data_IF_056980643034
#
_entry.id   IF_056980643034
#
_cell.length_a   1.000
_cell.length_b   1.000
_cell.length_c   1.000
_cell.angle_alpha   90.00
_cell.angle_beta   90.00
_cell.angle_gamma   90.00
#
_symmetry.space_group_name_H-M   'P 1'
#
loop_
_entity.id
_entity.type
_entity.pdbx_description
1 polymer ?
#
# COMPACT_ATOMS: atom_id res chain seq x y z
N UNK A 1 -14.02 25.90 -25.39
CA UNK A 1 -13.07 25.55 -26.18
C UNK A 1 -12.82 24.09 -26.02
N UNK A 2 -12.18 23.01 -26.67
CA UNK A 2 -11.99 21.92 -26.86
C UNK A 2 -10.42 22.06 -26.25
N UNK A 3 -10.04 21.18 -25.14
CA UNK A 3 -8.62 20.77 -24.20
C UNK A 3 -7.48 20.41 -25.47
N UNK A 4 -6.26 21.07 -25.35
CA UNK A 4 -5.36 20.29 -26.00
C UNK A 4 -4.73 18.75 -25.55
N UNK A 5 -4.55 17.84 -26.09
CA UNK A 5 -4.42 16.78 -25.71
C UNK A 5 -2.65 16.67 -25.19
N UNK A 6 -1.87 17.90 -24.69
CA UNK A 6 -1.10 18.20 -23.89
C UNK A 6 -1.75 18.73 -22.59
N UNK A 7 -3.11 18.97 -22.19
CA UNK A 7 -3.44 19.57 -21.12
C UNK A 7 -4.00 18.17 -20.71
N UNK A 8 -4.68 17.40 -21.37
CA UNK A 8 -5.22 15.97 -21.09
C UNK A 8 -4.24 15.25 -20.62
N UNK A 9 -2.91 15.09 -20.84
CA UNK A 9 -1.81 14.52 -20.27
C UNK A 9 -0.94 15.04 -19.61
N UNK A 10 -1.23 16.54 -19.23
CA UNK A 10 -0.47 17.17 -17.91
C UNK A 10 -1.81 16.58 -16.59
N UNK A 11 -2.93 16.66 -17.00
CA UNK A 11 -3.91 16.04 -16.24
C UNK A 11 -3.59 14.61 -15.51
N UNK A 12 -3.29 13.85 -17.00
CA UNK A 12 -3.31 12.21 -16.37
C UNK A 12 -1.76 11.82 -15.41
N UNK A 13 -1.03 13.06 -16.07
CA UNK A 13 0.63 13.07 -15.43
C UNK A 13 0.28 13.61 -13.92
N UNK A 14 0.01 14.13 -13.18
CA UNK A 14 -0.96 15.31 -12.17
C UNK A 14 -1.52 13.83 -11.17
N UNK A 15 -2.41 13.15 -12.15
CA UNK A 15 -3.51 12.28 -11.23
C UNK A 15 -2.41 11.16 -10.41
N UNK A 16 -1.62 10.67 -11.57
CA UNK A 16 -0.54 9.61 -11.55
C UNK A 16 0.73 10.29 -10.12
N UNK A 17 0.90 11.17 -10.16
CA UNK A 17 1.83 11.87 -8.82
C UNK A 17 0.54 12.25 -7.67
N UNK A 18 -0.45 12.34 -7.63
CA UNK A 18 -0.81 12.19 -6.74
C UNK A 18 -0.94 10.94 -5.69
N UNK A 19 -1.73 9.80 -6.13
CA UNK A 19 -1.71 8.92 -6.51
C UNK A 19 -0.10 8.20 -5.39
N UNK A 20 0.76 8.32 -6.51
CA UNK A 20 2.12 8.29 -5.61
C UNK A 20 2.39 8.67 -4.79
N UNK A 21 1.85 10.04 -4.05
CA UNK A 21 2.24 10.49 -2.74
C UNK A 21 0.89 10.51 -1.59
N UNK A 22 0.02 9.92 -2.30
CA UNK A 22 -1.17 9.28 -1.39
C UNK A 22 -0.31 7.95 -1.14
N UNK A 23 -0.18 7.03 -1.90
CA UNK A 23 0.74 5.92 -1.16
C UNK A 23 1.98 5.80 -0.52
N UNK A 24 2.68 6.97 -0.34
CA UNK A 24 3.92 7.64 0.17
C UNK A 24 3.29 7.42 1.63
N UNK A 25 2.03 8.47 1.93
CA UNK A 25 1.61 8.76 2.89
C UNK A 25 1.22 7.51 3.57
N UNK A 26 0.64 6.32 3.55
CA UNK A 26 0.45 4.98 3.58
C UNK A 26 1.50 5.06 4.30
N UNK A 27 3.03 4.72 4.02
CA UNK A 27 4.02 3.84 3.51
C UNK A 27 4.95 4.74 4.81
N UNK A 28 4.74 6.04 5.05
CA UNK A 28 5.80 6.36 6.11
C UNK A 28 5.46 7.08 7.42
N UNK A 29 6.21 7.15 8.48
CA UNK A 29 5.70 7.27 10.04
C UNK A 29 6.28 9.13 9.88
N UNK A 30 5.49 9.54 10.75
CA UNK A 30 4.87 10.67 10.72
C UNK A 30 6.24 11.64 10.12
N UNK A 31 7.11 11.77 10.86
CA UNK A 31 8.26 13.13 10.35
C UNK A 31 8.71 12.90 8.85
N UNK A 32 7.98 11.57 8.16
CA UNK A 32 8.24 12.11 6.46
C UNK A 32 6.80 11.70 5.68
N UNK A 33 5.70 11.96 7.02
CA UNK A 33 4.18 12.07 6.17
C UNK A 33 3.92 13.68 5.96
N UNK A 34 4.36 14.34 6.81
CA UNK A 34 4.27 15.75 6.50
C UNK A 34 4.01 16.33 5.47
N UNK A 35 5.53 16.05 4.72
CA UNK A 35 6.55 16.54 3.64
C UNK A 35 5.61 15.93 2.30
N UNK A 36 5.16 14.57 2.17
CA UNK A 36 4.48 14.19 1.17
C UNK A 36 2.51 14.89 1.36
N UNK A 37 2.42 14.36 2.56
CA UNK A 37 0.85 15.76 2.87
C UNK A 37 0.88 16.82 1.79
N UNK A 38 2.16 17.85 2.09
CA UNK A 38 2.18 19.01 1.87
C UNK A 38 2.31 19.09 -0.25
N UNK A 39 3.32 17.71 -0.17
CA UNK A 39 3.48 17.57 -2.17
C UNK A 39 2.03 17.11 -2.46
N UNK A 40 1.62 16.20 -1.69
CA UNK A 40 0.49 16.08 -2.35
C UNK A 40 -0.95 17.10 -2.33
N UNK A 41 -1.16 17.84 -1.31
CA UNK A 41 -1.98 19.25 -1.67
C UNK A 41 -1.59 19.94 -2.76
N UNK A 42 -0.55 20.19 -3.27
CA UNK A 42 0.44 21.02 -3.94
C UNK A 42 -0.04 20.19 -5.47
N UNK A 43 0.21 19.20 -5.37
CA UNK A 43 -0.47 18.27 -6.62
C UNK A 43 -1.94 18.50 -6.99
N UNK A 44 -2.49 18.57 -5.74
CA UNK A 44 -3.88 18.48 -6.16
C UNK A 44 -4.10 19.89 -6.22
N UNK A 45 -3.52 20.85 -6.06
CA UNK A 45 -3.85 22.50 -6.50
C UNK A 45 -3.63 22.65 -8.05
N UNK A 46 -2.10 21.82 -8.32
CA UNK A 46 -2.06 21.91 -9.54
C UNK A 46 -3.42 20.92 -10.59
N UNK A 47 -3.45 19.88 -10.02
CA UNK A 47 -4.44 19.28 -10.98
C UNK A 47 -5.85 20.57 -10.46
N UNK A 48 -5.88 20.90 -9.71
CA UNK A 48 -7.51 21.96 -9.87
C UNK A 48 -7.26 22.53 -10.61
N UNK A 49 -6.76 23.42 -11.00
CA UNK A 49 -6.27 24.57 -11.76
C UNK A 49 -6.00 23.94 -12.96
N UNK A 50 -5.39 22.39 -13.43
CA UNK A 50 -5.14 22.46 -14.41
C UNK A 50 -6.95 21.68 -15.13
N UNK A 51 -7.92 20.90 -14.81
CA UNK A 51 -9.03 20.27 -14.52
C UNK A 51 -10.18 21.41 -14.75
N UNK A 52 -10.48 23.40 -14.08
CA UNK A 52 -11.15 23.59 -13.87
C UNK A 52 -11.42 24.42 -15.48
N UNK A 53 -10.56 24.48 -16.23
CA UNK A 53 -11.19 25.14 -17.60
C UNK A 53 -12.18 23.69 -18.26
N UNK A 54 -12.29 22.63 -17.77
CA UNK A 54 -12.67 21.42 -18.65
C UNK A 54 -14.22 21.09 -18.05
N UNK A 55 -14.00 22.14 -16.67
CA UNK A 55 -15.59 22.30 -16.20
C UNK A 55 -16.22 23.70 -16.77
N UNK A 56 -15.56 24.10 -17.62
CA UNK A 56 -15.80 25.85 -17.74
C UNK A 56 -15.97 26.49 -16.65
N UNK A 57 -15.17 26.44 -15.73
CA UNK A 57 -15.57 27.30 -14.56
C UNK A 57 -16.07 26.89 -13.47
N UNK A 58 -17.25 25.58 -13.52
CA UNK A 58 -17.67 25.10 -12.00
C UNK A 58 -16.70 24.33 -11.42
N UNK A 59 -16.59 24.81 -10.27
CA UNK A 59 -15.88 24.96 -8.87
C UNK A 59 -16.41 23.71 -8.54
N UNK A 60 -17.58 23.65 -7.98
CA UNK A 60 -18.72 22.52 -7.62
C UNK A 60 -18.58 21.63 -8.21
N UNK A 61 -18.19 21.20 -9.46
CA UNK A 61 -18.19 20.00 -9.96
C UNK A 61 -16.36 19.87 -10.16
N UNK A 62 -15.72 20.22 -9.83
CA UNK A 62 -14.27 19.68 -9.42
C UNK A 62 -14.09 18.77 -8.37
N UNK A 63 -14.39 18.96 -7.40
CA UNK A 63 -14.12 17.93 -6.31
C UNK A 63 -14.50 16.63 -6.79
N UNK A 64 -15.53 16.64 -7.34
CA UNK A 64 -16.34 14.79 -7.84
C UNK A 64 -15.29 14.63 -9.37
N UNK A 65 -14.97 15.29 -9.65
CA UNK A 65 -14.27 14.72 -10.75
C UNK A 65 -12.83 14.93 -10.70
N UNK A 66 -12.41 15.40 -9.82
CA UNK A 66 -11.26 14.89 -9.22
C UNK A 66 -10.91 13.42 -8.25
N UNK A 67 -12.36 13.34 -7.73
CA UNK A 67 -12.58 11.90 -6.69
C UNK A 67 -12.67 10.61 -8.19
N UNK A 68 -13.26 10.86 -9.32
CA UNK A 68 -13.36 10.34 -10.01
C UNK A 68 -12.63 9.96 -11.01
N UNK A 69 -11.47 10.57 -11.30
CA UNK A 69 -10.18 10.95 -11.84
C UNK A 69 -9.29 9.58 -11.48
N UNK A 70 -8.95 10.13 -10.12
CA UNK A 70 -8.08 9.00 -9.14
C UNK A 70 -8.44 7.87 -8.75
N UNK A 71 -10.18 8.04 -8.93
CA UNK A 71 -10.76 6.17 -8.34
C UNK A 71 -10.49 5.42 -9.79
N UNK A 72 -10.67 6.26 -11.28
CA UNK A 72 -11.05 5.57 -12.42
C UNK A 72 -9.08 4.90 -12.26
N UNK A 73 -8.26 5.77 -11.46
CA UNK A 73 -6.26 5.59 -12.00
C UNK A 73 -6.23 4.32 -10.68
N UNK A 74 -6.90 4.34 -9.89
CA UNK A 74 -6.35 3.41 -9.21
C UNK A 74 -6.44 2.10 -9.32
N UNK A 75 -4.76 1.65 -8.93
CA UNK A 75 -4.67 -0.61 -9.05
C UNK A 75 -6.03 -1.08 -8.50
N UNK A 76 -6.15 -2.46 -9.36
CA UNK A 76 -6.96 -3.19 -8.77
C UNK A 76 -7.17 -3.38 -7.33
N UNK A 77 -8.74 -3.98 -6.99
CA UNK A 77 -9.24 -3.05 -5.57
C UNK A 77 -7.63 -4.42 -4.91
N UNK A 78 -7.68 -5.34 -4.96
CA UNK A 78 -6.70 -6.58 -3.99
C UNK A 78 -5.14 -5.97 -4.06
N UNK A 79 -4.55 -4.98 -4.88
CA UNK A 79 -3.78 -3.77 -4.46
C UNK A 79 -4.07 -3.16 -3.51
N UNK A 80 -5.11 -2.45 -3.92
CA UNK A 80 -5.56 -1.78 -2.44
C UNK A 80 -5.99 -2.25 -1.15
N UNK A 81 -6.33 -3.11 -1.31
CA UNK A 81 -5.83 -4.27 -0.04
C UNK A 81 -4.96 -4.21 1.08
N UNK A 82 -3.84 -4.25 0.31
CA UNK A 82 -2.80 -3.77 1.20
C UNK A 82 -2.26 -2.52 1.39
N UNK A 83 -2.86 -1.41 1.35
CA UNK A 83 -3.10 0.54 1.20
C UNK A 83 -3.75 0.49 2.76
N UNK A 84 -5.10 -0.34 3.21
CA UNK A 84 -5.62 0.00 3.92
C UNK A 84 -6.21 1.72 4.02
N UNK A 85 -6.14 2.63 4.67
CA UNK A 85 -6.33 3.51 5.35
C UNK A 85 -6.27 4.80 3.94
N UNK A 86 -6.08 3.99 2.49
CA UNK A 86 -5.62 5.29 1.60
C UNK A 86 -6.91 5.53 1.30
N UNK A 87 -7.77 5.12 1.32
CA UNK A 87 -9.46 5.82 0.47
C UNK A 87 -9.86 6.52 1.70
N UNK A 88 -9.36 6.63 2.87
CA UNK A 88 -9.98 7.88 4.03
C UNK A 88 -8.85 9.27 3.42
N UNK A 89 -7.37 8.46 3.80
CA UNK A 89 -6.70 9.86 2.95
C UNK A 89 -6.46 10.46 1.91
N UNK A 90 -7.10 9.67 0.61
CA UNK A 90 -7.62 10.87 -0.40
C UNK A 90 -8.54 11.44 -0.47
N UNK A 91 -9.59 11.04 0.52
CA UNK A 91 -11.27 11.86 0.80
C UNK A 91 -10.91 12.88 1.96
N UNK A 92 -9.79 13.07 2.82
CA UNK A 92 -9.22 13.52 3.69
C UNK A 92 -8.56 14.67 2.97
N UNK A 93 -7.50 14.76 1.82
CA UNK A 93 -6.73 15.13 1.36
C UNK A 93 -7.92 16.36 0.09
N UNK A 94 -8.88 15.44 -0.21
CA UNK A 94 -9.70 16.26 -1.37
C UNK A 94 -10.47 16.85 -0.51
N UNK A 95 -10.99 16.95 0.60
CA UNK A 95 -11.90 17.23 2.03
C UNK A 95 -11.12 18.73 2.40
N UNK A 96 -9.62 18.74 2.90
CA UNK A 96 -8.85 19.86 2.87
C UNK A 96 -8.56 20.61 1.80
N UNK A 97 -8.65 20.55 0.50
CA UNK A 97 -8.91 21.84 -0.84
C UNK A 97 -10.33 22.18 -0.75
N UNK A 98 -11.07 21.85 0.02
CA UNK A 98 -12.24 22.42 -0.49
C UNK A 98 -13.08 23.45 0.71
N UNK A 99 -12.31 23.09 1.89
CA UNK A 99 -12.32 24.39 2.91
C UNK A 99 -11.06 25.13 2.76
N UNK A 100 -9.94 25.52 2.00
CA UNK A 100 -9.13 26.55 1.42
C UNK A 100 -10.12 27.48 0.74
N UNK A 101 -10.87 27.23 -0.18
CA UNK A 101 -11.50 28.00 -1.00
C UNK A 101 -12.74 28.16 -1.04
N UNK A 102 -13.68 29.27 0.17
CA UNK A 102 -14.77 29.25 0.43
C UNK A 102 -15.26 30.40 -0.52
N UNK A 103 -14.44 31.02 -1.26
CA UNK A 103 -14.89 31.83 -2.23
C UNK A 103 -15.23 31.73 -3.54
N UNK A 104 -16.43 32.20 -4.17
CA UNK A 104 -17.34 33.51 -3.77
C UNK A 104 -18.38 33.39 -3.91
N UNK A 105 -19.25 32.81 -2.79
CA UNK A 105 -20.84 32.59 -2.59
C UNK A 105 -21.19 33.57 -1.99
N UNK A 106 -20.89 34.58 -1.50
CA UNK A 106 -21.32 36.16 -1.02
C UNK A 106 -21.14 37.25 -1.38
N UNK A 107 -20.86 37.27 -2.84
CA UNK A 107 -21.18 38.55 -3.76
C UNK A 107 -22.94 38.38 -4.51
N UNK A 108 -24.00 38.11 -3.47
CA UNK A 108 -25.21 38.31 -3.81
C UNK A 108 -26.16 39.21 -3.03
N UNK A 109 -26.03 39.93 -3.32
CA UNK A 109 -26.57 41.30 -2.95
C UNK A 109 -27.70 41.44 -3.66
N UNK A 110 -28.96 41.04 -3.12
CA UNK A 110 -30.47 41.79 -3.82
C UNK A 110 -30.90 41.94 -2.17
N UNK A 111 -31.79 42.82 -2.55
CA UNK A 111 -32.70 44.15 -1.48
C UNK A 111 -33.60 43.19 -1.34
N UNK A 112 -34.07 43.58 0.10
CA UNK A 112 -35.68 43.30 0.14
C UNK A 112 -36.71 44.05 -0.18
N UNK A 113 -37.44 44.07 -1.53
CA UNK A 113 -38.45 44.32 -1.99
C UNK A 113 -39.59 43.58 -0.85
N UNK A 114 -40.49 44.68 -1.19
CA UNK A 114 -41.64 43.90 -0.05
C UNK A 114 -43.09 43.51 -0.71
N UNK A 115 -43.59 42.92 -0.46
CA UNK A 115 -45.01 42.03 -0.92
C UNK A 115 -45.15 40.85 -1.69
N UNK A 116 -45.96 40.22 -1.87
CA UNK A 116 -47.11 39.87 -1.23
C UNK A 116 -47.54 38.82 -0.88
N UNK A 117 -49.36 38.60 -0.65
CA UNK A 117 -49.79 37.67 -0.61
C UNK A 117 -50.04 36.15 -0.85
N UNK A 118 -50.16 34.78 -0.09
CA UNK A 118 -51.29 34.67 0.57
C UNK A 118 -52.16 34.14 -1.09
N UNK A 119 -51.37 32.87 -1.27
CA UNK A 119 -52.52 31.25 -1.74
C UNK A 119 -52.59 30.23 -0.77
N UNK A 120 -53.36 29.84 -1.10
CA UNK A 120 -53.67 28.95 -0.28
C UNK A 120 -54.73 27.62 -1.45
N UNK A 121 -54.10 25.99 -0.76
CA UNK A 121 -54.22 24.65 -1.58
C UNK A 121 -53.17 23.73 -1.45
N UNK A 122 -53.18 22.43 -1.50
CA UNK A 122 -54.52 21.81 -1.31
C UNK A 122 -54.81 20.43 -2.27
N UNK A 123 -54.69 19.60 -1.53
CA UNK A 123 -54.58 18.03 -2.31
C UNK A 123 -53.37 17.64 -2.35
N UNK A 124 -53.18 16.37 -1.43
CA UNK A 124 -54.36 15.11 -1.23
C UNK A 124 -53.93 14.39 -2.97
N UNK A 125 -53.31 12.93 -2.33
CA UNK A 125 -52.85 12.10 -3.22
C UNK A 125 -52.26 10.77 -3.48
N UNK A 126 -52.60 10.02 -2.16
CA UNK A 126 -52.49 8.60 -2.19
C UNK A 126 -53.99 7.79 -2.76
N UNK A 127 -54.10 6.74 -3.34
CA UNK A 127 -53.26 5.19 -2.42
C UNK A 127 -53.39 4.52 -3.85
N UNK A 128 -53.23 3.67 -3.80
CA UNK A 128 -53.18 2.38 -4.64
C UNK A 128 -52.27 2.01 -5.87
N UNK A 129 -52.05 1.33 -6.66
CA UNK A 129 -52.46 -0.61 -6.85
C UNK A 129 -51.19 -1.32 -7.37
N UNK A 130 -51.31 -2.65 -7.88
CA UNK A 130 -51.18 -3.95 -6.52
C UNK A 130 -50.87 -4.77 -7.07
N UNK A 131 -50.32 -5.77 -6.07
CA UNK A 131 -49.93 -7.21 -6.26
C UNK A 131 -49.09 -7.59 -7.60
N UNK A 132 -48.43 -8.38 -7.96
CA UNK A 132 -47.39 -9.84 -6.71
C UNK A 132 -46.78 -10.93 -8.03
N UNK A 133 -46.71 -12.39 -7.50
CA UNK A 133 -45.38 -12.87 -7.35
C UNK A 133 -44.85 -14.19 -8.72
N UNK A 134 -43.84 -14.70 -8.34
CA UNK A 134 -43.15 -15.55 -8.73
C UNK A 134 -41.62 -15.85 -8.16
N UNK A 135 -41.46 -16.75 -7.81
CA UNK A 135 -41.58 -18.29 -8.37
C UNK A 135 -41.61 -18.41 -10.06
N UNK A 136 -40.19 -19.06 -10.73
CA UNK A 136 -39.80 -20.90 -9.71
C UNK A 136 -38.67 -21.08 -9.69
N UNK A 137 -37.77 -21.39 -8.95
CA UNK A 137 -36.42 -22.02 -8.62
C UNK A 137 -36.19 -23.40 -9.54
N UNK A 138 -35.00 -23.45 -10.38
CA UNK A 138 -34.89 -24.74 -10.70
C UNK A 138 -33.66 -25.65 -11.62
N UNK A 139 -33.01 -26.12 -11.38
CA UNK A 139 -31.67 -26.95 -12.10
C UNK A 139 -30.60 -26.71 -12.60
N UNK A 140 -29.63 -27.46 -12.19
CA UNK A 140 -29.59 -28.39 -12.13
C UNK A 140 -28.12 -29.38 -11.12
N UNK A 141 -28.36 -30.64 -10.85
CA UNK A 141 -26.98 -31.12 -10.77
C UNK A 141 -25.88 -31.88 -11.24
N UNK A 142 -25.04 -31.41 -11.70
CA UNK A 142 -24.50 -32.47 -12.25
C UNK A 142 -22.74 -32.37 -11.99
N UNK A 143 -22.16 -33.38 -11.06
CA UNK A 143 -22.12 -35.03 -11.30
C UNK A 143 -20.89 -35.33 -11.74
N UNK A 144 -19.90 -36.42 -10.96
CA UNK A 144 -19.03 -37.00 -11.89
C UNK A 144 -18.03 -36.71 -13.32
N UNK A 145 -17.01 -36.19 -12.34
CA UNK A 145 -15.36 -37.03 -12.86
C UNK A 145 -14.10 -36.69 -12.52
N UNK A 146 -14.27 -37.92 -12.11
CA UNK A 146 -12.44 -37.44 -11.01
C UNK A 146 -11.42 -38.09 -12.06
N UNK A 147 -10.36 -36.85 -12.86
CA UNK A 147 -9.20 -37.35 -13.99
C UNK A 147 -8.12 -36.57 -12.83
N UNK A 148 -6.54 -36.93 -12.81
CA UNK A 148 -6.66 -38.45 -12.99
C UNK A 148 -5.40 -38.79 -13.80
N UNK A 149 -3.99 -39.33 -13.32
CA UNK A 149 -3.00 -39.66 -14.09
C UNK A 149 -1.80 -38.45 -14.83
N UNK A 150 -1.30 -37.78 -13.64
CA UNK A 150 -0.14 -36.84 -14.49
C UNK A 150 1.18 -36.66 -14.41
N UNK A 151 1.60 -38.29 -13.75
CA UNK A 151 3.00 -38.18 -13.17
C UNK A 151 4.36 -37.99 -14.10
N UNK A 152 5.03 -36.75 -14.32
CA UNK A 152 5.99 -36.58 -14.87
C UNK A 152 7.33 -36.62 -13.79
N UNK A 153 8.18 -37.50 -13.94
CA UNK A 153 9.22 -38.15 -13.20
C UNK A 153 10.43 -37.28 -14.24
N UNK A 154 10.87 -36.45 -13.19
CA UNK A 154 12.82 -35.57 -13.90
C UNK A 154 13.58 -36.64 -12.88
N UNK A 155 14.42 -37.68 -14.08
CA UNK A 155 15.37 -37.79 -12.87
C UNK A 155 16.47 -37.49 -12.51
N UNK A 156 17.51 -38.37 -12.07
CA UNK A 156 18.54 -37.93 -10.54
C UNK A 156 19.36 -37.61 -11.68
N UNK A 157 20.45 -36.34 -11.83
CA UNK A 157 21.66 -36.13 -11.86
C UNK A 157 21.85 -34.61 -10.98
N UNK A 158 22.82 -34.51 -10.34
CA UNK A 158 23.78 -35.41 -10.24
C UNK A 158 25.29 -34.40 -9.24
N UNK A 159 26.03 -35.37 -8.36
CA UNK A 159 27.07 -34.48 -7.26
C UNK A 159 27.65 -33.71 -7.91
N UNK A 160 27.76 -32.46 -7.81
CA UNK A 160 29.13 -31.84 -8.11
C UNK A 160 29.49 -30.77 -6.45
N UNK A 161 30.25 -31.32 -5.92
CA UNK A 161 30.98 -30.41 -4.71
C UNK A 161 31.84 -29.84 -5.22
N UNK A 162 31.87 -27.95 -5.40
CA UNK A 162 32.35 -27.84 -6.73
C UNK A 162 32.65 -25.85 -5.83
N UNK A 163 33.81 -25.62 -5.46
CA UNK A 163 34.89 -24.24 -5.40
C UNK A 163 33.87 -22.61 -5.30
N UNK A 164 34.05 -22.37 -4.00
CA UNK A 164 34.63 -20.64 -4.11
C UNK A 164 34.93 -20.34 -5.94
N UNK A 165 33.69 -19.35 -5.77
CA UNK A 165 34.61 -18.68 -7.04
C UNK A 165 34.16 -16.82 -6.28
N UNK A 166 35.18 -15.78 -6.61
CA UNK A 166 34.52 -14.73 -6.22
C UNK A 166 34.28 -14.10 -7.30
N UNK A 167 33.75 -13.46 -7.35
CA UNK A 167 32.60 -12.54 -8.58
C UNK A 167 32.53 -11.01 -7.92
N UNK A 168 33.60 -10.21 -7.38
CA UNK A 168 33.63 -9.00 -7.11
C UNK A 168 33.22 -7.81 -8.43
N UNK A 169 31.97 -7.07 -8.01
CA UNK A 169 31.72 -5.91 -8.77
C UNK A 169 32.76 -5.17 -8.14
N UNK A 170 33.66 -4.22 -8.85
CA UNK A 170 34.54 -3.00 -8.23
C UNK A 170 33.44 -2.01 -8.78
N UNK A 171 33.21 -1.27 -8.06
CA UNK A 171 31.92 0.26 -7.81
C UNK A 171 32.44 0.78 -6.56
N UNK A 172 33.09 1.23 -6.15
CA UNK A 172 33.45 2.19 -5.00
C UNK A 172 33.30 3.84 -5.26
N UNK A 173 31.81 4.45 -5.50
CA UNK A 173 31.71 5.19 -5.25
C UNK A 173 31.25 5.83 -4.32
N UNK A 174 32.88 6.41 -4.45
CA UNK A 174 32.39 7.32 -2.69
C UNK A 174 31.81 8.90 -3.41
N UNK A 175 31.46 9.43 -2.40
CA UNK A 175 30.57 11.04 -2.70
C UNK A 175 29.22 10.88 -2.31
N UNK A 176 28.76 10.03 -1.63
CA UNK A 176 27.36 9.95 -1.13
C UNK A 176 26.98 9.95 0.30
N UNK A 177 27.49 10.66 1.32
CA UNK A 177 27.18 10.75 2.83
C UNK A 177 25.43 10.27 3.26
N UNK A 178 24.97 9.19 3.39
CA UNK A 178 23.40 9.04 3.88
C UNK A 178 23.60 10.49 4.91
N UNK A 179 22.98 11.18 4.81
CA UNK A 179 22.32 11.84 6.36
C UNK A 179 21.89 10.95 7.35
N UNK A 180 21.47 10.80 8.55
CA UNK A 180 20.73 10.02 9.38
C UNK A 180 19.23 10.15 8.99
N UNK A 181 18.78 9.58 8.14
CA UNK A 181 17.52 9.64 7.32
C UNK A 181 17.21 7.96 7.96
N UNK A 182 16.00 8.11 9.57
CA UNK A 182 15.55 7.24 10.00
C UNK A 182 15.94 5.82 9.90
N UNK A 183 17.39 5.78 10.46
CA UNK A 183 17.94 4.45 10.12
C UNK A 183 16.41 3.23 11.17
N UNK A 184 16.47 2.51 10.35
CA UNK A 184 15.44 1.31 10.97
C UNK A 184 16.03 0.96 12.45
N UNK A 185 14.69 0.82 13.06
CA UNK A 185 14.84 0.24 14.46
C UNK A 185 15.46 -1.04 14.73
N UNK A 186 14.69 -1.72 14.08
CA UNK A 186 15.50 -3.20 13.74
C UNK A 186 16.91 -3.36 13.08
N UNK A 187 17.33 -2.72 12.19
CA UNK A 187 18.36 -2.48 11.80
C UNK A 187 19.71 -2.05 12.93
N UNK A 188 19.35 -0.83 13.56
CA UNK A 188 19.71 -0.02 14.59
C UNK A 188 19.87 -1.14 15.91
N UNK A 189 18.73 -2.24 16.40
CA UNK A 189 18.53 -3.40 17.68
C UNK A 189 19.44 -4.16 17.14
N UNK A 190 19.64 -4.95 15.72
CA UNK A 190 20.74 -6.11 15.80
C UNK A 190 22.15 -5.14 15.55
N UNK A 191 22.21 -4.23 15.35
CA UNK A 191 23.54 -3.55 15.66
C UNK A 191 24.38 -3.82 16.62
N UNK A 192 23.31 -3.20 17.13
CA UNK A 192 24.02 -3.52 19.00
C UNK A 192 23.59 -4.82 19.14
N UNK A 193 23.05 -5.92 19.24
CA UNK A 193 23.35 -7.15 19.59
C UNK A 193 24.62 -7.87 19.01
N UNK A 194 24.70 -7.67 17.55
CA UNK A 194 25.99 -7.82 16.69
C UNK A 194 27.01 -6.90 16.05
N UNK A 195 27.73 -5.90 16.78
CA UNK A 195 28.38 -5.09 16.31
C UNK A 195 29.46 -5.45 15.09
N UNK A 196 30.15 -6.03 14.93
CA UNK A 196 31.11 -7.11 13.87
C UNK A 196 29.98 -7.15 12.74
N UNK A 197 28.97 -7.70 12.96
CA UNK A 197 28.03 -8.69 12.19
C UNK A 197 27.74 -7.57 10.76
N UNK A 198 27.86 -8.15 9.50
CA UNK A 198 26.48 -7.22 8.55
C UNK A 198 25.49 -7.57 7.87
N UNK A 199 24.31 -7.06 8.75
CA UNK A 199 22.83 -6.93 8.30
C UNK A 199 22.85 -6.58 6.74
N UNK A 200 22.39 -7.89 6.12
CA UNK A 200 21.91 -7.82 5.01
C UNK A 200 19.93 -7.29 5.21
N UNK A 201 19.27 -6.38 4.60
CA UNK A 201 17.81 -6.43 4.30
C UNK A 201 17.51 -7.26 3.04
N UNK A 202 15.96 -7.55 3.00
CA UNK A 202 15.47 -8.49 1.95
C UNK A 202 16.21 -9.42 1.28
N UNK A 203 16.78 -10.01 2.32
CA UNK A 203 17.59 -11.45 1.21
C UNK A 203 16.78 -12.22 0.76
N UNK A 204 17.02 -12.63 -0.55
CA UNK A 204 16.38 -13.62 -1.61
C UNK A 204 16.95 -14.76 -1.28
N UNK A 205 15.89 -15.57 -0.65
CA UNK A 205 16.85 -17.18 -0.79
C UNK A 205 15.75 -18.29 -1.45
N UNK A 206 16.20 -18.21 -2.56
CA UNK A 206 15.15 -19.87 -3.63
C UNK A 206 13.96 -19.01 -3.80
N UNK A 207 13.83 -18.00 -3.65
CA UNK A 207 12.46 -17.07 -4.44
C UNK A 207 11.38 -16.85 -2.85
N UNK A 208 12.29 -16.70 -2.44
CA UNK A 208 11.21 -16.42 -1.18
C UNK A 208 12.32 -15.49 -0.22
N UNK A 209 11.60 -14.01 0.23
CA UNK A 209 11.94 -13.13 0.52
C UNK A 209 12.57 -13.14 2.20
N UNK A 210 13.27 -13.15 3.12
CA UNK A 210 13.89 -12.85 4.34
C UNK A 210 14.13 -11.19 4.93
N UNK A 211 12.86 -11.02 5.90
CA UNK A 211 13.60 -9.31 6.12
C UNK A 211 15.33 -8.57 6.37
N UNK A 212 16.08 -9.66 7.40
CA UNK A 212 16.65 -9.45 7.42
C UNK A 212 17.74 -10.81 7.51
N UNK A 213 18.56 -10.94 7.16
CA UNK A 213 20.21 -11.73 7.00
C UNK A 213 21.23 -10.92 7.85
N UNK A 214 21.90 -12.35 8.47
CA UNK A 214 23.40 -11.98 9.07
C UNK A 214 24.22 -13.11 9.19
N UNK A 215 25.04 -13.25 7.66
CA UNK A 215 25.64 -14.56 7.00
C UNK A 215 26.76 -14.78 8.18
N UNK A 216 27.35 -14.11 8.98
CA UNK A 216 28.33 -14.48 9.63
C UNK A 216 28.15 -15.61 11.47
N UNK A 217 26.50 -15.23 11.47
CA UNK A 217 25.86 -15.84 12.21
C UNK A 217 24.91 -17.28 11.80
N UNK A 218 24.69 -17.67 10.56
CA UNK A 218 23.87 -18.30 9.56
C UNK A 218 22.36 -17.86 10.41
N UNK A 219 22.02 -16.87 10.57
CA UNK A 219 20.93 -16.27 11.34
C UNK A 219 19.77 -15.00 10.30
N UNK A 220 18.71 -15.84 10.25
CA UNK A 220 17.62 -14.69 9.44
C UNK A 220 16.82 -14.22 10.58
N UNK A 221 16.17 -12.75 10.28
CA UNK A 221 15.10 -12.88 11.69
C UNK A 221 14.46 -11.87 10.82
N UNK A 222 13.39 -12.81 11.10
CA UNK A 222 11.67 -12.08 10.03
C UNK A 222 10.81 -11.29 10.99
N UNK A 223 10.00 -10.39 10.64
CA UNK A 223 8.94 -9.92 11.27
C UNK A 223 7.70 -10.34 11.14
N UNK A 224 6.88 -10.55 12.22
CA UNK A 224 5.73 -11.54 12.54
C UNK A 224 4.82 -10.59 11.71
N UNK A 225 4.19 -10.68 10.30
CA UNK A 225 3.00 -10.08 9.91
C UNK A 225 1.96 -11.23 10.37
N UNK A 226 1.06 -10.60 10.35
CA UNK A 226 -0.71 -11.07 10.66
C UNK A 226 -1.05 -12.22 9.81
N UNK A 227 -0.24 -11.68 8.46
CA UNK A 227 -1.11 -13.24 7.21
C UNK A 227 0.56 -13.38 6.53
N UNK A 228 1.33 -13.50 7.20
CA UNK A 228 2.56 -14.74 6.37
C UNK A 228 2.44 -16.04 5.86
N UNK A 229 1.94 -16.31 4.59
CA UNK A 229 1.16 -17.49 4.55
C UNK A 229 2.65 -18.75 4.00
N UNK A 230 3.93 -17.41 4.06
CA UNK A 230 5.26 -18.51 3.90
C UNK A 230 5.70 -18.93 5.17
N UNK A 231 5.73 -18.39 6.31
CA UNK A 231 6.11 -19.02 7.36
C UNK A 231 6.72 -20.25 7.20
N UNK A 232 6.18 -21.66 7.20
CA UNK A 232 6.63 -22.85 6.80
C UNK A 232 7.73 -22.88 6.17
N UNK A 233 6.94 -22.36 5.15
CA UNK A 233 8.21 -22.64 3.39
C UNK A 233 9.41 -21.64 3.97
N UNK A 234 9.48 -20.71 4.50
CA UNK A 234 10.75 -19.83 5.10
C UNK A 234 11.56 -20.97 5.93
N UNK A 235 10.77 -21.05 7.01
CA UNK A 235 11.75 -21.78 8.27
C UNK A 235 12.04 -23.30 7.69
N UNK A 236 11.54 -23.98 6.17
CA UNK A 236 11.97 -25.33 6.07
C UNK A 236 13.23 -24.74 4.86
N UNK A 237 13.24 -24.17 4.18
CA UNK A 237 14.16 -23.52 3.30
C UNK A 237 15.41 -23.24 3.94
N UNK A 238 14.87 -22.17 5.27
CA UNK A 238 16.57 -22.13 6.58
C UNK A 238 17.02 -22.99 6.55
N UNK A 239 16.17 -23.85 7.10
CA UNK A 239 16.55 -25.14 7.51
C UNK A 239 17.42 -25.70 6.61
N UNK A 240 17.02 -26.08 5.41
CA UNK A 240 17.49 -26.91 4.16
C UNK A 240 19.18 -26.43 4.13
N UNK A 241 19.19 -25.05 4.46
CA UNK A 241 20.44 -24.43 4.45
C UNK A 241 21.47 -23.73 5.80
N UNK A 242 20.88 -24.50 6.12
CA UNK A 242 21.71 -24.30 7.89
C UNK A 242 21.53 -23.09 8.63
N UNK A 243 20.81 -22.54 8.15
CA UNK A 243 20.30 -21.01 8.37
C UNK A 243 19.12 -20.80 9.43
N UNK A 244 19.36 -20.39 10.53
CA UNK A 244 18.61 -20.22 11.80
C UNK A 244 17.20 -19.53 11.32
N UNK A 245 16.16 -19.07 11.00
CA UNK A 245 15.12 -18.15 11.21
C UNK A 245 14.57 -18.34 12.77
N UNK A 246 14.44 -16.57 12.96
CA UNK A 246 13.87 -16.57 14.05
C UNK A 246 12.60 -15.05 13.75
N UNK A 247 11.53 -15.80 14.45
CA UNK A 247 10.40 -15.34 13.83
C UNK A 247 9.95 -14.13 14.99
N UNK A 248 9.99 -12.75 14.72
CA UNK A 248 9.89 -11.86 16.31
C UNK A 248 8.30 -11.25 15.78
N UNK A 249 7.85 -10.67 16.92
CA UNK A 249 6.96 -9.30 16.57
C UNK A 249 7.22 -7.89 16.51
N UNK A 250 6.66 -7.04 15.67
CA UNK A 250 7.32 -5.79 15.52
C UNK A 250 7.87 -5.27 16.57
N UNK A 251 7.07 -5.58 17.68
CA UNK A 251 7.07 -4.64 19.04
C UNK A 251 8.48 -5.16 19.53
N UNK A 252 8.83 -6.49 19.33
CA UNK A 252 10.06 -6.73 19.86
C UNK A 252 11.71 -6.55 19.34
N UNK A 253 10.97 -6.62 17.58
CA UNK A 253 12.14 -6.34 17.13
C UNK A 253 12.53 -4.54 17.04
N UNK A 254 11.84 -3.67 17.62
CA UNK A 254 12.40 -2.60 17.89
C UNK A 254 13.03 -2.63 19.38
N UNK A 255 13.17 -3.43 19.99
CA UNK A 255 14.03 -3.04 21.17
C UNK A 255 15.01 -4.15 21.43
N UNK A 256 16.24 -4.03 21.09
CA UNK A 256 17.63 -4.80 21.12
C UNK A 256 17.48 -5.76 22.33
N UNK A 257 16.94 -5.46 23.51
CA UNK A 257 17.00 -6.08 24.87
C UNK A 257 15.84 -7.41 24.58
N UNK A 258 15.11 -7.71 23.78
CA UNK A 258 14.28 -8.39 23.72
C UNK A 258 14.35 -9.35 22.53
N UNK A 259 15.05 -8.43 21.08
CA UNK A 259 15.71 -9.38 20.00
C UNK A 259 16.78 -10.14 20.37
N UNK A 260 17.77 -9.74 21.11
CA UNK A 260 18.51 -10.56 21.42
C UNK A 260 18.14 -11.68 22.87
N UNK A 261 17.41 -11.74 23.92
CA UNK A 261 16.61 -12.39 24.46
C UNK A 261 15.93 -13.59 23.44
N UNK A 262 15.43 -13.16 22.19
CA UNK A 262 14.13 -14.28 21.38
C UNK A 262 15.80 -14.86 20.62
N UNK A 263 16.76 -13.94 20.12
CA UNK A 263 17.90 -14.81 19.04
C UNK A 263 18.61 -16.09 20.17
N UNK A 264 18.85 -15.42 21.31
CA UNK A 264 19.13 -16.13 22.51
C UNK A 264 18.58 -17.46 22.76
N UNK A 265 17.09 -17.13 23.10
CA UNK A 265 15.93 -18.22 23.58
C UNK A 265 16.29 -19.08 22.02
N UNK A 266 16.12 -19.00 20.65
CA UNK A 266 15.64 -19.70 19.77
C UNK A 266 17.59 -20.37 19.14
N UNK A 267 18.47 -19.96 19.63
CA UNK A 267 20.25 -20.63 20.20
C UNK A 267 20.18 -21.42 20.86
N UNK A 268 19.24 -21.56 22.41
CA UNK A 268 19.07 -22.59 23.08
C UNK A 268 18.73 -24.09 22.87
N UNK A 269 17.20 -23.50 21.96
CA UNK A 269 16.33 -24.56 21.60
C UNK A 269 17.03 -25.15 21.15
N UNK A 270 17.83 -25.15 19.72
CA UNK A 270 18.37 -25.90 18.74
C UNK A 270 19.18 -26.65 19.08
N UNK A 271 19.52 -26.74 20.32
CA UNK A 271 20.71 -27.51 20.90
C UNK A 271 19.95 -28.82 21.96
N UNK A 272 19.04 -29.19 21.99
CA UNK A 272 18.64 -30.06 23.13
C UNK A 272 17.13 -30.94 22.39
N UNK A 273 18.39 -31.60 20.92
CA UNK A 273 17.38 -32.29 19.92
C UNK A 273 18.51 -32.56 19.18
#
# INVERSE_FOLDING_TARGET
MAPSRKEERRVLEAVDKFIQAAMAITLLEDTGREAEIAKARQTLQELRELVLPFLEGRTDLVTEMLQQLVMQRLPAAKVLEGFGDFKDIVEELLAGTAAEHPDAALTGGEAPEAGGESGAGGMAGEPSVLQKPGEDPGTQAGDLAPGGGGGEAWAAAGVAKGAHRESSPAGVGDGARPGPASEDPVIRSLRQVFPDERVVKNYVLRGVTLSYYLPGQDLAVEIAGEKDRDAERKAYLCRQQGIRLVTVSRRQAAYWRELGRCIQRARNEGQSS
#
